data_IF_531270388859
#
_entry.id   IF_531270388859
#
_cell.length_a   1.000
_cell.length_b   1.000
_cell.length_c   1.000
_cell.angle_alpha   90.00
_cell.angle_beta   90.00
_cell.angle_gamma   90.00
#
_symmetry.space_group_name_H-M   'P 1'
#
loop_
_entity.id
_entity.type
_entity.pdbx_description
1 polymer ?
#
# COMPACT_ATOMS: atom_id res chain seq x y z
N UNK A 1 -25.93 -5.15 6.52
CA UNK A 1 -25.74 -4.35 7.66
C UNK A 1 -24.53 -3.91 7.54
N UNK A 2 -24.16 -2.77 6.98
CA UNK A 2 -22.91 -2.17 7.00
C UNK A 2 -23.01 -0.99 8.42
N UNK A 3 -22.18 -1.58 8.93
CA UNK A 3 -21.65 0.01 10.16
C UNK A 3 -20.65 0.53 9.74
N UNK A 4 -21.84 2.04 9.65
CA UNK A 4 -21.05 3.14 9.07
C UNK A 4 -20.30 4.04 10.16
N UNK A 5 -19.09 4.41 10.10
CA UNK A 5 -18.40 5.15 10.61
C UNK A 5 -18.33 6.62 10.67
N UNK A 6 -19.86 6.82 11.24
CA UNK A 6 -20.78 8.38 11.12
C UNK A 6 -21.11 8.68 12.55
N UNK A 7 -21.06 7.74 13.94
CA UNK A 7 -21.87 7.97 15.06
C UNK A 7 -20.41 8.86 15.87
N UNK A 8 -19.62 9.79 15.85
CA UNK A 8 -18.56 10.56 16.59
C UNK A 8 -19.41 12.31 17.21
N UNK A 9 -19.38 12.57 18.06
CA UNK A 9 -20.35 13.55 18.72
C UNK A 9 -19.40 14.88 18.13
N UNK A 10 -19.75 15.81 17.80
CA UNK A 10 -19.30 17.56 17.56
C UNK A 10 -18.78 18.32 18.36
N UNK A 11 -17.57 17.82 18.05
CA UNK A 11 -16.34 18.35 18.38
C UNK A 11 -15.57 19.23 16.90
N UNK A 12 -16.47 20.38 16.52
CA UNK A 12 -15.57 20.40 15.74
C UNK A 12 -14.63 21.05 15.14
N UNK A 13 -13.07 20.15 15.03
CA UNK A 13 -11.81 20.91 14.31
C UNK A 13 -12.40 20.72 13.01
N UNK A 14 -11.27 21.63 12.21
CA UNK A 14 -11.19 21.27 10.83
C UNK A 14 -10.76 20.75 10.47
N UNK A 15 -11.60 18.99 10.92
CA UNK A 15 -10.43 17.81 10.07
C UNK A 15 -11.44 17.87 8.72
N UNK A 16 -10.96 17.56 7.83
CA UNK A 16 -11.56 17.44 6.30
C UNK A 16 -10.92 15.93 6.42
N UNK A 17 -11.33 14.82 7.09
CA UNK A 17 -11.15 13.75 6.91
C UNK A 17 -11.42 12.40 5.43
N UNK A 18 -10.65 12.19 4.81
CA UNK A 18 -10.66 11.75 3.61
C UNK A 18 -10.79 10.36 4.26
N UNK A 19 -12.14 9.93 4.72
CA UNK A 19 -12.51 8.68 5.14
C UNK A 19 -12.65 7.67 4.18
N UNK A 20 -13.11 8.07 2.31
CA UNK A 20 -12.86 7.32 1.84
C UNK A 20 -11.65 6.46 1.14
N UNK A 21 -10.62 7.32 1.36
CA UNK A 21 -9.14 7.03 0.88
C UNK A 21 -8.87 5.77 1.92
N UNK A 22 -9.06 5.88 3.55
CA UNK A 22 -8.40 5.35 4.47
C UNK A 22 -8.60 3.50 4.33
N UNK A 23 -10.23 3.55 3.92
CA UNK A 23 -10.89 1.95 3.61
C UNK A 23 -9.47 1.08 2.23
N UNK A 24 -9.75 2.31 1.51
CA UNK A 24 -9.09 1.39 0.26
C UNK A 24 -7.54 1.25 0.74
N UNK A 25 -7.09 2.10 1.27
CA UNK A 25 -5.84 2.19 1.83
C UNK A 25 -5.28 0.10 2.42
N UNK A 26 -6.05 0.36 3.63
CA UNK A 26 -6.42 -0.85 4.60
C UNK A 26 -6.75 -2.07 3.80
N UNK A 27 -7.31 -2.04 2.68
CA UNK A 27 -7.73 -2.91 2.26
C UNK A 27 -6.42 -3.25 0.91
N UNK A 28 -5.75 -2.69 0.25
CA UNK A 28 -5.10 -3.21 -0.76
C UNK A 28 -3.62 -3.81 0.27
N UNK A 29 -3.32 -2.88 1.26
CA UNK A 29 -2.11 -3.37 2.08
C UNK A 29 -1.96 -4.60 2.42
N UNK A 30 -3.47 -5.30 2.94
CA UNK A 30 -3.89 -6.32 3.04
C UNK A 30 -3.88 -7.24 1.89
N UNK A 31 -4.53 -7.26 1.00
CA UNK A 31 -4.63 -7.72 -0.03
C UNK A 31 -3.55 -8.08 -0.96
N UNK A 32 -2.39 -7.00 -1.10
CA UNK A 32 -1.06 -7.26 -1.73
C UNK A 32 -0.12 -7.25 -0.98
N UNK A 33 0.80 -8.24 -1.85
CA UNK A 33 2.05 -8.86 -1.02
C UNK A 33 3.32 -8.56 -2.04
N UNK A 34 4.35 -8.16 -1.92
CA UNK A 34 5.71 -7.50 -2.41
C UNK A 34 6.54 -8.57 -2.06
N UNK A 35 7.35 -8.93 -2.96
CA UNK A 35 8.54 -10.02 -2.20
C UNK A 35 9.47 -9.64 -4.23
N UNK A 36 10.95 -10.25 -3.93
CA UNK A 36 11.70 -10.90 -4.25
C UNK A 36 10.70 -11.75 -5.49
N UNK A 37 10.52 -11.87 -6.76
CA UNK A 37 9.68 -13.06 -8.25
C UNK A 37 10.27 -14.31 -7.41
N UNK A 38 11.31 -14.72 -7.03
CA UNK A 38 11.39 -16.07 -6.36
C UNK A 38 10.65 -16.75 -5.10
N UNK A 39 10.44 -15.75 -4.59
CA UNK A 39 9.64 -16.10 -2.89
C UNK A 39 7.82 -15.74 -3.15
N UNK A 40 7.81 -15.26 -4.09
CA UNK A 40 6.21 -14.55 -3.97
C UNK A 40 5.26 -15.85 -4.23
N UNK A 41 5.49 -16.56 -5.47
CA UNK A 41 4.42 -17.87 -4.97
C UNK A 41 4.46 -18.61 -4.02
N UNK A 42 5.66 -18.80 -3.35
CA UNK A 42 5.73 -19.45 -2.10
C UNK A 42 4.93 -18.81 -0.99
N UNK A 43 5.13 -17.61 -0.97
CA UNK A 43 4.58 -16.55 0.04
C UNK A 43 3.25 -16.67 -0.15
N UNK A 44 2.76 -15.93 -1.42
CA UNK A 44 0.97 -16.92 -1.25
C UNK A 44 0.90 -18.24 -0.81
N UNK A 45 1.09 -18.74 -1.10
CA UNK A 45 0.69 -20.26 -1.09
C UNK A 45 0.93 -20.59 0.77
N UNK A 46 1.78 -20.36 1.23
CA UNK A 46 2.13 -20.24 2.89
C UNK A 46 2.08 -19.42 3.96
N UNK A 47 1.52 -18.11 3.32
CA UNK A 47 0.61 -16.98 3.85
C UNK A 47 2.11 -16.20 4.87
N UNK A 48 3.09 -16.44 4.17
CA UNK A 48 4.09 -15.46 4.78
C UNK A 48 4.00 -14.31 4.75
N UNK A 49 4.29 -13.09 5.73
CA UNK A 49 4.43 -11.64 5.41
C UNK A 49 5.20 -11.15 4.58
N UNK A 50 5.30 -10.58 3.43
CA UNK A 50 6.18 -9.71 2.67
C UNK A 50 6.50 -8.62 2.96
N UNK A 51 7.42 -7.81 2.03
CA UNK A 51 7.83 -6.52 2.75
C UNK A 51 6.30 -5.65 3.23
N UNK A 52 6.50 -5.06 4.13
CA UNK A 52 5.64 -4.07 4.48
C UNK A 52 5.08 -2.78 3.67
N UNK A 53 4.09 -2.88 3.28
CA UNK A 53 3.30 -1.60 2.82
C UNK A 53 3.01 -0.52 3.60
N UNK A 54 3.37 0.55 3.86
CA UNK A 54 2.70 2.34 4.38
C UNK A 54 2.29 2.90 3.83
N UNK A 55 1.19 2.82 4.12
CA UNK A 55 0.39 4.47 3.04
C UNK A 55 0.52 5.69 3.69
N UNK A 56 0.92 6.16 2.44
CA UNK A 56 1.61 7.81 2.66
C UNK A 56 -0.07 9.30 2.36
N UNK A 57 0.01 9.88 3.55
CA UNK A 57 -0.97 10.61 3.55
C UNK A 57 -0.96 11.60 2.73
N UNK A 58 0.14 12.18 2.48
CA UNK A 58 0.88 13.30 0.97
C UNK A 58 1.47 12.75 -0.12
N UNK A 59 1.44 13.08 -1.10
CA UNK A 59 2.57 12.52 -1.99
C UNK A 59 3.69 12.96 -2.13
N UNK A 60 5.19 12.22 -1.74
CA UNK A 60 6.42 12.65 -2.16
C UNK A 60 6.36 13.86 -2.91
N UNK A 61 7.40 14.58 -2.25
CA UNK A 61 7.54 15.84 -3.19
C UNK A 61 8.32 15.78 -5.12
N UNK A 62 8.99 14.08 -4.73
CA UNK A 62 9.78 14.13 -5.73
C UNK A 62 8.63 13.53 -6.74
N UNK A 63 7.65 13.27 -6.68
CA UNK A 63 6.61 12.15 -7.69
C UNK A 63 5.63 13.47 -8.46
N UNK A 64 5.07 13.08 -9.29
CA UNK A 64 4.20 14.14 -9.60
C UNK A 64 3.03 14.27 -8.57
N UNK A 65 2.06 14.80 -8.92
CA UNK A 65 0.70 14.91 -8.34
C UNK A 65 -0.30 14.35 -8.87
N UNK A 66 -0.46 13.52 -8.92
CA UNK A 66 -1.68 12.75 -9.38
C UNK A 66 -2.99 12.53 -8.18
N UNK A 67 -4.48 13.34 -8.76
CA UNK A 67 -5.48 13.54 -7.71
C UNK A 67 -6.06 11.82 -7.98
N UNK A 68 -6.46 11.89 -6.90
CA UNK A 68 -7.37 10.44 -6.61
C UNK A 68 -6.41 9.05 -6.39
N UNK A 69 -4.81 9.23 -6.78
CA UNK A 69 -4.08 8.09 -6.15
C UNK A 69 -3.74 7.92 -4.85
N UNK A 70 -3.41 6.94 -4.21
CA UNK A 70 -2.89 6.61 -2.73
C UNK A 70 -1.36 6.08 -3.09
N UNK A 71 -0.62 6.93 -2.49
CA UNK A 71 1.08 6.83 -2.59
C UNK A 71 1.18 5.28 -1.81
N UNK A 72 2.06 4.69 -1.29
CA UNK A 72 2.35 3.52 -0.76
C UNK A 72 3.84 3.27 -0.77
N UNK A 73 4.65 3.47 0.43
CA UNK A 73 6.18 3.34 0.66
C UNK A 73 6.05 1.66 0.67
N UNK A 74 7.27 1.45 0.25
CA UNK A 74 7.70 0.07 1.34
C UNK A 74 8.34 0.12 1.95
N UNK A 75 8.28 -0.74 2.81
CA UNK A 75 8.96 -0.23 4.23
C UNK A 75 10.74 -0.87 3.62
N UNK A 76 12.26 -0.33 4.08
CA UNK A 76 13.29 -0.82 3.48
C UNK A 76 14.10 -1.58 4.40
N UNK A 77 13.37 -1.68 5.67
CA UNK A 77 14.05 -2.09 6.41
C UNK A 77 13.81 -3.58 6.72
N UNK A 78 14.61 -4.72 7.24
CA UNK A 78 14.81 -6.22 7.24
C UNK A 78 15.04 -6.75 6.31
N UNK A 79 15.09 -7.72 6.52
CA UNK A 79 15.83 -9.05 5.61
C UNK A 79 14.80 -9.14 3.99
N UNK A 80 13.73 -9.25 4.28
CA UNK A 80 12.91 -9.27 2.95
C UNK A 80 12.81 -8.32 1.99
N UNK A 81 13.44 -6.85 2.03
CA UNK A 81 13.98 -5.66 1.59
C UNK A 81 15.32 -5.68 0.45
N UNK A 82 15.84 -6.83 1.74
CA UNK A 82 17.73 -6.77 1.41
C UNK A 82 17.61 -8.04 0.32
N UNK A 83 16.79 -9.47 0.73
CA UNK A 83 16.79 -10.14 -0.68
C UNK A 83 16.49 -10.10 -1.82
N UNK A 84 15.20 -9.14 -1.35
CA UNK A 84 14.49 -8.80 -2.97
C UNK A 84 15.39 -7.26 -3.91
N UNK A 85 16.33 -6.80 -3.08
CA UNK A 85 17.40 -5.89 -3.52
C UNK A 85 18.23 -6.54 -4.18
N UNK A 86 18.90 -7.75 -3.24
CA UNK A 86 19.62 -8.60 -3.94
C UNK A 86 19.35 -9.34 -5.22
N UNK A 87 17.88 -9.63 -5.22
CA UNK A 87 17.41 -10.44 -6.82
C UNK A 87 17.11 -9.04 -7.85
N UNK A 88 17.71 -7.87 -7.80
CA UNK A 88 17.25 -6.76 -8.20
C UNK A 88 15.79 -6.65 -9.31
N UNK A 89 14.74 -7.27 -8.50
CA UNK A 89 13.50 -7.62 -9.50
C UNK A 89 12.19 -7.20 -8.15
N UNK A 90 11.68 -6.92 -8.49
CA UNK A 90 9.93 -6.85 -7.56
C UNK A 90 9.07 -7.42 -8.12
N UNK A 91 8.77 -7.95 -7.27
CA UNK A 91 7.16 -8.87 -7.70
C UNK A 91 6.05 -8.50 -6.84
N UNK A 92 5.45 -7.82 -7.07
CA UNK A 92 3.73 -7.56 -6.81
C UNK A 92 2.71 -8.84 -6.95
N UNK A 93 2.22 -8.89 -6.16
CA UNK A 93 0.33 -10.18 -6.23
C UNK A 93 -0.72 -9.09 -5.29
N UNK A 94 -1.93 -8.56 -6.25
CA UNK A 94 -2.91 -8.49 -5.71
C UNK A 94 -3.97 -9.40 -5.90
N UNK A 95 -4.75 -9.88 -4.30
CA UNK A 95 -5.76 -10.59 -4.43
C UNK A 95 -6.77 -10.15 -4.60
N UNK A 96 -6.85 -9.20 -4.25
CA UNK A 96 -8.69 -8.13 -4.37
C UNK A 96 -9.00 -7.66 -5.68
N UNK A 97 -9.98 -7.94 -5.77
CA UNK A 97 -10.74 -6.91 -6.99
C UNK A 97 -10.71 -5.64 -6.76
N UNK A 98 -9.84 -4.64 -7.46
CA UNK A 98 -10.12 -3.25 -7.76
C UNK A 98 -10.26 -2.99 -9.42
N UNK A 99 -11.65 -2.21 -9.40
CA UNK A 99 -12.38 -1.79 -10.60
C UNK A 99 -10.85 -0.53 -10.85
N UNK A 100 -10.68 -0.33 -11.98
CA UNK A 100 -9.84 0.41 -12.63
C UNK A 100 -8.46 0.64 -11.77
N UNK A 101 -8.33 -0.46 -11.55
CA UNK A 101 -6.83 -0.23 -10.27
C UNK A 101 -5.25 0.02 -11.09
N UNK A 102 -4.98 1.32 -11.25
CA UNK A 102 -3.92 1.67 -11.81
C UNK A 102 -2.89 2.03 -10.82
N UNK A 103 -1.40 1.40 -11.14
CA UNK A 103 -0.58 1.15 -9.78
C UNK A 103 0.83 1.72 -11.12
N UNK A 104 1.70 2.70 -10.40
CA UNK A 104 2.83 3.06 -10.72
C UNK A 104 3.78 2.61 -9.84
N UNK A 105 4.69 2.03 -10.19
CA UNK A 105 5.89 1.87 -9.09
C UNK A 105 7.17 3.24 -9.74
N UNK A 106 7.91 3.24 -8.55
CA UNK A 106 8.72 4.97 -8.26
C UNK A 106 9.50 4.22 -7.65
N UNK A 107 11.11 4.27 -8.32
CA UNK A 107 12.17 4.04 -7.58
C UNK A 107 12.28 5.65 -7.33
N UNK A 108 12.25 6.24 -6.11
CA UNK A 108 13.05 7.81 -6.26
C UNK A 108 14.46 7.19 -5.22
N UNK A 109 15.68 7.93 -6.09
CA UNK A 109 17.04 8.17 -5.07
C UNK A 109 16.85 9.20 -4.52
N UNK A 110 17.14 9.19 -3.29
CA UNK A 110 17.61 10.03 -1.87
C UNK A 110 18.99 9.74 -1.76
#
# INVERSE_FOLDING_TARGET
MTQNCCNLPPLCWPWRQTCRSIRFQRQFIQQSKISSPEKIRNMVSVQIPGIPLRALMVAPRQLPYHSGFSYFELDKSGQAWTEMAAAGAVALHVSGSFPDLNMQLWAIRG
#
